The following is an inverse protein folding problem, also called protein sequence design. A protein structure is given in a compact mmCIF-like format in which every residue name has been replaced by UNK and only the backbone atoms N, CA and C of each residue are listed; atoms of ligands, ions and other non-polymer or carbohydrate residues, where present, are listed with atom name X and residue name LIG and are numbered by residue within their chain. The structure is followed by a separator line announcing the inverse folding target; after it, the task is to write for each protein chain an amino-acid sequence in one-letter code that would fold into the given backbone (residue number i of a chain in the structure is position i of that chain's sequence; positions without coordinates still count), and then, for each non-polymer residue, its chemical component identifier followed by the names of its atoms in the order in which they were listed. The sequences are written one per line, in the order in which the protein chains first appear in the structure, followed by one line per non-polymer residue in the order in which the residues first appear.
data_IF_470836506328
#
_entry.id   IF_470836506328
#
_cell.length_a   1.000
_cell.length_b   1.000
_cell.length_c   1.000
_cell.angle_alpha   90.00
_cell.angle_beta   90.00
_cell.angle_gamma   90.00
#
_symmetry.space_group_name_H-M   'P 1'
#
loop_
_entity.id
_entity.type
_entity.pdbx_description
1 polymer ?
#
# COMPACT_ATOMS: atom_id res chain seq x y z
N UNK A 1 4.40 19.89 32.84
CA UNK A 1 5.44 19.24 32.23
C UNK A 1 5.40 18.64 30.50
N UNK A 2 5.76 19.22 29.59
CA UNK A 2 5.46 18.81 28.60
C UNK A 2 5.92 17.05 28.49
N UNK A 3 4.71 16.46 28.13
CA UNK A 3 5.24 15.19 27.34
C UNK A 3 6.45 14.75 26.76
N UNK A 4 7.61 14.48 27.11
CA UNK A 4 9.01 13.54 26.65
C UNK A 4 9.13 12.42 26.01
N UNK A 5 7.25 12.09 26.17
CA UNK A 5 7.14 10.75 25.58
C UNK A 5 6.66 10.60 24.32
N UNK A 6 7.99 9.53 23.52
CA UNK A 6 7.41 8.85 21.88
C UNK A 6 6.53 7.32 22.12
N UNK A 7 5.40 7.29 21.15
CA UNK A 7 5.00 6.35 21.08
C UNK A 7 5.38 6.35 19.42
N UNK A 8 5.78 4.59 18.86
CA UNK A 8 5.75 4.27 17.62
C UNK A 8 4.97 3.32 17.39
N UNK A 9 4.10 3.92 16.06
CA UNK A 9 3.22 2.73 15.33
C UNK A 9 3.73 2.62 14.32
N UNK A 10 3.77 1.21 13.77
CA UNK A 10 4.44 0.90 12.73
C UNK A 10 3.72 -0.32 11.59
N UNK A 11 2.85 0.18 10.48
CA UNK A 11 2.33 -0.56 9.58
C UNK A 11 3.39 -1.32 8.47
N UNK A 12 3.38 -2.39 8.93
CA UNK A 12 4.26 -3.48 7.98
C UNK A 12 3.28 -4.53 6.91
N UNK A 13 2.99 -4.17 5.69
CA UNK A 13 2.30 -5.08 4.66
C UNK A 13 3.65 -6.44 4.53
N UNK A 14 2.96 -7.34 4.45
CA UNK A 14 3.38 -8.73 4.44
C UNK A 14 4.60 -8.96 5.54
N UNK A 15 4.16 -8.48 6.83
CA UNK A 15 5.03 -9.03 7.79
C UNK A 15 5.20 -10.66 7.87
N UNK A 16 3.90 -10.97 7.84
CA UNK A 16 4.18 -12.44 8.10
C UNK A 16 4.46 -12.94 6.69
N UNK A 17 4.82 -12.63 5.83
CA UNK A 17 4.83 -13.34 4.72
C UNK A 17 3.98 -13.33 3.27
N UNK A 18 4.85 -14.10 1.67
CA UNK A 18 3.64 -14.40 1.11
C UNK A 18 2.47 -16.08 1.45
N UNK A 19 1.24 -15.81 0.99
CA UNK A 19 0.49 -16.99 1.06
C UNK A 19 1.22 -18.31 1.03
N UNK A 20 1.38 -19.37 1.95
CA UNK A 20 1.87 -20.36 1.89
C UNK A 20 3.33 -20.86 2.02
N UNK A 21 3.82 -19.41 3.03
CA UNK A 21 4.98 -19.51 3.30
C UNK A 21 5.25 -20.70 4.33
N UNK A 22 4.27 -20.57 5.29
CA UNK A 22 4.44 -21.48 6.34
C UNK A 22 5.15 -23.37 6.08
N UNK A 23 4.49 -23.36 4.57
CA UNK A 23 5.04 -24.86 4.58
C UNK A 23 6.20 -24.70 3.19
N UNK A 24 7.26 -23.60 3.71
CA UNK A 24 8.11 -23.65 3.41
C UNK A 24 8.97 -23.46 4.28
N UNK A 25 9.76 -25.09 4.67
CA UNK A 25 10.80 -24.90 5.46
C UNK A 25 12.08 -24.07 5.05
N UNK A 26 12.57 -24.11 3.80
CA UNK A 26 13.98 -22.77 3.76
C UNK A 26 13.11 -21.49 4.12
N UNK A 27 12.09 -21.06 3.89
CA UNK A 27 11.82 -19.35 4.72
C UNK A 27 12.48 -19.63 6.29
N UNK A 28 12.22 -20.55 6.69
CA UNK A 28 12.27 -20.61 8.40
C UNK A 28 14.12 -20.88 8.85
N UNK A 29 14.67 -21.66 7.67
CA UNK A 29 15.77 -21.88 7.85
C UNK A 29 17.05 -20.84 8.84
N UNK A 30 17.09 -21.16 9.51
CA UNK A 30 18.87 -19.92 10.45
C UNK A 30 18.03 -18.82 10.72
N UNK A 31 16.78 -18.70 10.19
CA UNK A 31 16.08 -17.40 10.35
C UNK A 31 15.76 -16.96 12.09
N UNK A 32 16.82 -16.49 12.46
CA UNK A 32 16.63 -15.90 13.97
C UNK A 32 16.00 -14.36 13.92
N UNK A 33 14.40 -14.13 14.54
CA UNK A 33 14.22 -12.73 15.19
C UNK A 33 14.23 -12.27 16.54
N UNK A 34 14.61 -12.45 17.11
CA UNK A 34 14.41 -12.52 19.03
C UNK A 34 13.47 -11.22 19.21
N UNK A 35 14.14 -10.37 19.12
CA UNK A 35 13.44 -8.92 19.03
C UNK A 35 11.79 -8.75 18.24
N UNK A 36 11.35 -8.90 17.53
CA UNK A 36 9.97 -9.35 16.73
C UNK A 36 9.61 -10.76 17.40
N UNK A 37 10.10 -11.51 17.58
CA UNK A 37 9.40 -12.99 18.17
C UNK A 37 8.50 -12.77 19.67
N UNK A 38 9.64 -11.61 20.24
CA UNK A 38 9.42 -10.99 21.56
C UNK A 38 8.52 -9.67 21.77
N UNK A 39 8.26 -9.39 20.89
CA UNK A 39 7.13 -8.08 20.54
C UNK A 39 6.32 -9.22 20.55
N UNK A 40 5.93 -9.62 19.55
CA UNK A 40 4.55 -10.52 19.48
C UNK A 40 4.25 -11.46 20.22
N UNK A 41 5.55 -12.24 21.12
CA UNK A 41 4.62 -12.73 22.10
C UNK A 41 4.43 -12.00 23.18
N UNK A 42 4.82 -11.01 23.67
CA UNK A 42 4.58 -9.85 24.61
C UNK A 42 3.48 -9.08 24.74
N UNK A 43 3.19 -8.50 23.64
CA UNK A 43 2.37 -7.53 22.99
C UNK A 43 0.53 -8.26 22.95
N UNK A 44 -0.23 -7.20 23.66
CA UNK A 44 -1.54 -7.47 23.52
C UNK A 44 -1.82 -7.69 21.62
N UNK A 45 -3.09 -8.31 21.50
CA UNK A 45 -3.28 -8.61 20.06
C UNK A 45 -4.68 -8.31 20.04
N UNK A 46 -5.08 -7.60 19.22
CA UNK A 46 -6.02 -6.71 18.87
C UNK A 46 -6.47 -7.09 17.50
N UNK A 47 -8.00 -7.02 17.20
CA UNK A 47 -7.94 -6.77 15.98
C UNK A 47 -9.01 -5.58 15.58
N UNK A 48 -8.17 -5.21 14.19
CA UNK A 48 -8.74 -3.97 14.02
C UNK A 48 -9.19 -3.82 12.59
N UNK A 49 -9.90 -2.95 12.49
CA UNK A 49 -10.56 -2.82 10.78
C UNK A 49 -9.50 -2.52 9.85
N UNK A 50 -9.29 -3.38 8.51
CA UNK A 50 -8.08 -3.50 7.28
C UNK A 50 -7.48 -4.53 7.39
N UNK A 51 -7.82 -5.27 6.42
CA UNK A 51 -6.50 -6.47 5.47
C UNK A 51 -6.37 -5.87 5.16
N UNK A 52 -5.89 -4.75 4.40
CA UNK A 52 -4.88 -3.91 3.46
C UNK A 52 -4.53 -2.74 4.21
N UNK A 53 -3.06 -2.55 3.15
CA UNK A 53 -2.80 -1.05 4.12
C UNK A 53 -3.76 -0.17 3.90
N UNK A 54 -4.56 -0.09 2.39
CA UNK A 54 -5.42 0.88 1.97
C UNK A 54 -6.04 1.02 3.63
N UNK A 55 -7.33 0.08 3.47
CA UNK A 55 -8.16 -0.13 4.94
C UNK A 55 -7.50 0.39 5.89
N UNK A 56 -6.50 -0.08 6.38
CA UNK A 56 -5.65 0.30 7.24
C UNK A 56 -4.90 1.53 7.46
N UNK A 57 -5.05 2.25 6.51
CA UNK A 57 -4.51 3.58 6.83
C UNK A 57 -5.80 4.55 7.01
N UNK A 58 -6.84 4.61 6.43
CA UNK A 58 -7.90 5.07 6.21
C UNK A 58 -8.40 4.97 7.93
N UNK A 59 -8.46 3.55 8.35
CA UNK A 59 -8.75 3.85 9.74
C UNK A 59 -8.02 3.93 10.47
N UNK A 60 -6.60 4.49 10.60
CA UNK A 60 -5.76 5.25 11.34
C UNK A 60 -5.89 6.82 11.05
N UNK A 61 -6.33 7.04 10.16
CA UNK A 61 -7.02 8.31 9.88
C UNK A 61 -8.05 8.59 10.33
N UNK A 62 -8.87 7.76 10.56
CA UNK A 62 -10.10 8.00 10.79
C UNK A 62 -11.07 8.40 10.13
N UNK A 63 -10.68 7.76 9.20
CA UNK A 63 -11.65 7.68 7.93
C UNK A 63 -12.20 6.52 7.50
N UNK A 64 -13.74 6.31 7.58
CA UNK A 64 -14.65 4.96 7.77
C UNK A 64 -15.51 5.29 6.34
N UNK A 65 -15.86 4.05 5.21
CA UNK A 65 -16.32 3.66 4.44
C UNK A 65 -17.80 3.33 4.64
N UNK A 66 -18.64 3.88 3.85
CA UNK A 66 -19.71 2.72 4.49
C UNK A 66 -19.89 1.52 3.33
N UNK A 67 -20.11 0.10 3.95
CA UNK A 67 -20.36 -1.42 3.11
C UNK A 67 -21.18 -0.48 1.46
N UNK A 68 -20.17 -0.96 0.70
CA UNK A 68 -20.59 -1.10 -0.59
C UNK A 68 -19.96 -0.33 -1.43
N UNK A 69 -18.91 1.07 -1.04
CA UNK A 69 -18.04 1.74 -1.81
C UNK A 69 -16.82 1.63 -1.36
N UNK A 70 -16.19 1.62 -2.40
CA UNK A 70 -14.37 2.30 -2.52
C UNK A 70 -13.91 2.90 -1.58
N UNK A 71 -12.63 2.96 -0.70
CA UNK A 71 -11.88 3.50 -0.23
C UNK A 71 -11.59 4.78 -1.13
N UNK A 72 -11.44 5.85 -1.08
CA UNK A 72 -11.39 7.07 -1.97
C UNK A 72 -9.63 6.84 -2.35
N UNK A 73 -8.92 5.99 -2.35
CA UNK A 73 -7.49 6.30 -2.89
C UNK A 73 -6.76 7.40 -3.74
N UNK A 74 -7.81 7.18 -4.91
CA UNK A 74 -7.13 7.96 -6.17
C UNK A 74 -7.05 8.86 -5.67
N UNK A 75 -8.42 9.66 -5.19
CA UNK A 75 -8.72 11.10 -5.14
C UNK A 75 -7.84 12.02 -3.85
N UNK A 76 -7.12 10.63 -2.58
CA UNK A 76 -6.19 11.00 -1.76
C UNK A 76 -4.89 11.26 -2.46
N UNK A 77 -4.57 10.53 -3.26
CA UNK A 77 -3.46 9.98 -3.88
C UNK A 77 -3.01 11.29 -5.20
N UNK A 78 -4.30 12.10 -5.44
CA UNK A 78 -4.13 12.56 -6.58
C UNK A 78 -4.04 14.17 -6.15
N UNK A 79 -4.70 14.70 -4.85
CA UNK A 79 -4.34 15.35 -4.09
C UNK A 79 -2.95 15.71 -3.73
N UNK A 80 -2.13 14.65 -3.29
CA UNK A 80 -0.91 14.51 -2.97
C UNK A 80 0.03 14.81 -4.41
N UNK A 81 -0.52 14.47 -5.66
CA UNK A 81 0.44 14.37 -6.35
C UNK A 81 0.26 15.59 -7.40
N UNK A 82 -0.86 15.84 -7.29
CA UNK A 82 -1.13 17.40 -8.10
C UNK A 82 -1.91 18.42 -7.12
N UNK A 83 -2.71 18.01 -6.41
CA UNK A 83 -3.26 19.36 -5.22
C UNK A 83 -4.52 19.74 -6.11
N UNK A 84 -4.48 19.24 -6.97
CA UNK A 84 -6.43 19.27 -8.20
C UNK A 84 -7.57 18.38 -7.34
N UNK A 85 -7.63 17.48 -6.81
CA UNK A 85 -8.50 16.60 -6.99
C UNK A 85 -9.89 17.11 -6.79
N UNK A 86 -10.15 18.52 -6.57
CA UNK A 86 -11.21 18.77 -6.49
C UNK A 86 -12.63 18.49 -6.11
N UNK A 87 -13.97 18.68 -6.18
CA UNK A 87 -14.68 17.84 -5.99
C UNK A 87 -15.25 16.11 -6.86
N UNK A 88 -14.50 16.17 -8.04
CA UNK A 88 -14.26 15.39 -8.69
C UNK A 88 -14.57 13.80 -7.66
N UNK A 89 -15.04 12.95 -8.76
CA UNK A 89 -14.82 11.95 -8.45
C UNK A 89 -13.76 11.25 -9.31
N UNK A 90 -13.25 10.46 -8.72
CA UNK A 90 -11.48 10.18 -9.40
C UNK A 90 -11.39 8.22 -8.79
N UNK A 91 -10.69 7.64 -10.03
CA UNK A 91 -10.77 6.08 -9.91
C UNK A 91 -8.93 6.55 -9.98
N UNK A 92 -8.22 5.43 -9.47
CA UNK A 92 -6.85 5.26 -10.07
C UNK A 92 -7.27 3.91 -11.33
N UNK A 93 -6.06 4.36 -12.22
CA UNK A 93 -6.49 3.49 -13.61
C UNK A 93 -4.74 3.39 -13.72
N UNK A 94 -4.19 2.65 -13.18
CA UNK A 94 -2.90 2.10 -13.56
C UNK A 94 -2.85 0.93 -14.61
N UNK A 95 -1.52 1.64 -15.17
CA UNK A 95 -1.13 0.96 -16.35
C UNK A 95 -0.77 -0.26 -16.28
N UNK A 96 -1.19 -1.69 -16.90
CA UNK A 96 -0.73 -3.10 -16.51
C UNK A 96 -0.48 -3.41 -17.65
N UNK A 97 0.11 -4.62 -17.67
CA UNK A 97 0.34 -5.88 -18.92
C UNK A 97 -0.51 -6.89 -18.12
N UNK A 98 -1.39 -7.82 -19.14
CA UNK A 98 -1.92 -8.82 -18.84
C UNK A 98 -2.14 -9.94 -19.74
N UNK A 99 -0.92 -10.98 -19.25
CA UNK A 99 -1.00 -12.24 -20.38
C UNK A 99 -1.71 -13.32 -19.87
N UNK A 100 -1.59 -13.85 -20.67
CA UNK A 100 -2.90 -15.58 -21.00
C UNK A 100 -1.61 -16.54 -19.86
N UNK A 101 -1.84 -17.31 -19.02
CA UNK A 101 -1.43 -18.53 -18.61
C UNK A 101 -2.05 -19.33 -18.23
N UNK A 102 -2.25 -20.24 -19.12
CA UNK A 102 -2.74 -21.46 -19.41
C UNK A 102 -4.27 -20.97 -19.71
N UNK A 103 -5.30 -21.17 -18.35
CA UNK A 103 -6.85 -20.89 -18.43
C UNK A 103 -6.74 -19.56 -17.30
N UNK A 104 -5.96 -18.93 -17.10
CA UNK A 104 -5.63 -17.84 -15.89
C UNK A 104 -5.90 -16.19 -17.05
N UNK A 105 -5.58 -15.38 -16.48
CA UNK A 105 -5.53 -14.06 -16.97
C UNK A 105 -4.37 -13.32 -15.87
N UNK A 106 -3.27 -13.39 -16.04
CA UNK A 106 -2.55 -12.97 -14.62
C UNK A 106 -2.00 -11.73 -15.46
N UNK A 107 -2.12 -10.98 -13.92
CA UNK A 107 -1.53 -9.11 -14.38
C UNK A 107 -0.20 -8.94 -13.57
N UNK A 108 0.55 -8.34 -14.51
CA UNK A 108 2.14 -7.65 -14.31
C UNK A 108 1.91 -6.65 -13.73
N UNK A 109 2.35 -5.68 -13.16
CA UNK A 109 1.99 -4.66 -12.03
C UNK A 109 2.69 -3.57 -13.02
N UNK A 110 2.85 -2.39 -12.76
CA UNK A 110 3.02 -0.92 -13.18
C UNK A 110 4.73 -0.71 -12.50
N UNK A 111 5.52 -1.55 -12.18
CA UNK A 111 6.51 -2.01 -11.31
C UNK A 111 7.38 -2.75 -12.47
N UNK A 112 6.92 -3.53 -12.82
CA UNK A 112 7.33 -4.40 -13.99
C UNK A 112 7.48 -3.88 -15.25
N UNK A 113 6.72 -2.64 -16.13
CA UNK A 113 6.86 -1.94 -17.28
C UNK A 113 7.70 -0.88 -17.42
N UNK A 114 8.40 -0.23 -16.57
CA UNK A 114 9.31 0.87 -16.93
C UNK A 114 8.64 2.01 -17.60
N UNK A 115 7.99 2.57 -17.62
CA UNK A 115 7.15 3.36 -18.42
C UNK A 115 7.87 4.99 -18.18
N UNK A 116 7.95 5.46 -19.09
CA UNK A 116 8.77 7.13 -19.53
C UNK A 116 7.42 7.63 -19.36
N UNK A 117 8.02 8.71 -19.12
CA UNK A 117 6.82 10.29 -19.04
C UNK A 117 5.89 10.81 -20.25
N UNK A 118 7.24 10.36 -21.24
CA UNK A 118 6.54 10.89 -22.54
C UNK A 118 5.62 9.40 -22.74
N UNK A 119 5.72 8.50 -23.12
CA UNK A 119 5.22 6.97 -23.24
C UNK A 119 3.66 7.36 -22.40
N UNK A 120 3.60 7.71 -21.02
CA UNK A 120 2.74 8.30 -20.09
C UNK A 120 1.59 9.21 -20.68
N UNK A 121 2.46 10.01 -21.30
CA UNK A 121 1.46 11.53 -21.73
C UNK A 121 1.05 10.70 -23.39
N UNK A 122 1.67 10.24 -24.03
CA UNK A 122 1.06 9.73 -25.24
C UNK A 122 0.17 8.57 -25.91
N UNK A 123 0.26 7.58 -24.05
CA UNK A 123 -1.03 7.05 -24.13
C UNK A 123 -2.20 7.59 -23.35
N UNK A 124 -1.86 8.17 -22.61
CA UNK A 124 -3.46 9.49 -22.06
C UNK A 124 -4.01 9.92 -23.02
N UNK A 125 -2.80 10.63 -24.15
CA UNK A 125 -3.61 11.72 -25.28
C UNK A 125 -4.44 10.62 -26.45
N UNK A 126 -3.72 9.03 -26.57
CA UNK A 126 -5.02 8.11 -27.48
C UNK A 126 -6.25 7.81 -26.75
N UNK A 127 -6.17 7.93 -25.16
CA UNK A 127 -6.93 7.30 -24.78
C UNK A 127 -8.17 8.03 -24.92
N UNK A 128 -7.96 9.01 -23.96
CA UNK A 128 -8.71 10.89 -24.08
C UNK A 128 -9.03 11.38 -25.29
N UNK A 129 -8.71 10.93 -26.60
CA UNK A 129 -9.40 11.69 -27.66
C UNK A 129 -10.11 10.15 -28.17
N UNK A 130 -9.89 8.87 -28.20
CA UNK A 130 -10.72 7.93 -28.22
C UNK A 130 -12.20 7.86 -27.33
N UNK A 131 -11.80 8.38 -26.31
CA UNK A 131 -12.73 8.50 -25.10
C UNK A 131 -13.84 10.21 -25.41
N UNK A 132 -13.07 10.82 -26.30
CA UNK A 132 -13.40 12.10 -25.77
C UNK A 132 -15.47 12.76 -25.74
N UNK A 133 -16.05 11.78 -26.34
CA UNK A 133 -17.32 11.96 -25.97
C UNK A 133 -17.92 11.36 -24.79
N UNK A 134 -17.30 10.51 -24.07
CA UNK A 134 -17.44 10.11 -22.77
C UNK A 134 -17.40 11.24 -21.23
N UNK A 135 -17.76 11.03 -20.53
CA UNK A 135 -17.26 11.44 -19.03
C UNK A 135 -16.06 10.83 -18.96
N UNK A 136 -15.01 11.42 -19.18
CA UNK A 136 -13.46 10.82 -19.49
C UNK A 136 -12.95 11.38 -19.15
N UNK A 137 -11.41 11.52 -18.54
CA UNK A 137 -10.68 12.58 -18.52
C UNK A 137 -9.34 11.73 -17.76
N UNK A 138 -8.27 11.04 -18.51
CA UNK A 138 -7.22 10.51 -17.93
C UNK A 138 -6.09 11.31 -18.07
N UNK A 139 -5.20 11.37 -16.54
CA UNK A 139 -4.54 12.02 -16.52
C UNK A 139 -3.11 10.98 -15.94
N UNK A 140 -2.07 10.74 -16.91
CA UNK A 140 -0.92 10.49 -16.42
C UNK A 140 0.66 10.72 -16.35
N UNK A 141 0.17 11.80 -15.64
CA UNK A 141 1.34 13.14 -15.07
C UNK A 141 2.47 12.19 -14.32
N UNK A 142 2.38 10.73 -13.62
CA UNK A 142 3.41 9.95 -13.12
C UNK A 142 3.24 8.87 -13.39
N UNK A 143 4.73 7.76 -13.97
CA UNK A 143 4.62 6.83 -14.73
C UNK A 143 4.22 5.38 -13.92
N UNK A 144 3.64 6.03 -12.83
CA UNK A 144 2.89 4.70 -11.46
C UNK A 144 1.31 5.17 -11.00
N UNK A 145 1.16 6.16 -11.29
CA UNK A 145 -0.22 6.52 -10.89
C UNK A 145 -0.88 7.00 -11.84
N UNK A 146 -1.49 6.34 -12.37
CA UNK A 146 -2.74 7.56 -13.53
C UNK A 146 -4.08 7.47 -12.97
N UNK A 147 -4.36 8.76 -13.37
CA UNK A 147 -6.12 8.84 -12.63
C UNK A 147 -6.86 9.32 -13.81
N UNK A 148 -8.15 8.83 -13.75
CA UNK A 148 -9.51 8.79 -14.27
C UNK A 148 -10.29 9.58 -13.64
N UNK A 149 -10.51 11.04 -14.17
CA UNK A 149 -11.62 11.67 -13.81
C UNK A 149 -12.80 11.64 -14.30
N UNK A 150 -13.82 12.03 -13.72
CA UNK A 150 -15.36 11.28 -13.37
C UNK A 150 -16.39 12.35 -13.38
N UNK A 151 -17.09 12.80 -13.46
CA UNK A 151 -17.98 14.11 -13.22
C UNK A 151 -19.17 13.25 -12.27
N UNK A 152 -19.67 12.14 -12.50
CA UNK A 152 -20.42 11.18 -11.43
C UNK A 152 -19.53 10.36 -11.04
N UNK A 153 -20.78 9.32 -10.15
CA UNK A 153 -19.64 8.09 -9.49
C UNK A 153 -19.93 6.89 -10.45
N UNK A 154 -18.58 5.67 -10.32
CA UNK A 154 -18.59 4.77 -11.22
C UNK A 154 -19.34 3.81 -10.79
N UNK A 155 -19.98 3.81 -9.69
CA UNK A 155 -21.00 2.81 -9.19
C UNK A 155 -21.07 1.06 -9.47
N UNK A 156 -19.20 1.29 -9.30
CA UNK A 156 -18.57 -0.21 -9.45
C UNK A 156 -17.74 -0.25 -7.76
N UNK A 157 -17.73 -1.22 -7.14
CA UNK A 157 -16.43 -1.59 -6.29
C UNK A 157 -15.73 -2.34 -6.98
N UNK A 158 -14.20 -1.98 -6.45
CA UNK A 158 -12.80 -2.39 -6.83
C UNK A 158 -11.97 -2.72 -6.21
N UNK A 159 -10.97 -3.76 -6.30
CA UNK A 159 -9.88 -3.93 -5.85
C UNK A 159 -8.48 -3.28 -6.30
N UNK A 160 -7.92 -2.55 -4.88
CA UNK A 160 -6.18 -2.52 -4.89
C UNK A 160 -5.92 -3.31 -5.42
N UNK A 161 -4.68 -2.28 -6.59
CA UNK A 161 -3.96 -3.15 -7.84
C UNK A 161 -2.89 -4.21 -7.11
N UNK A 162 -2.54 -3.73 -5.50
CA UNK A 162 -1.89 -4.71 -4.88
C UNK A 162 -1.64 -6.08 -4.73
N UNK A 163 -3.66 -5.65 -4.35
CA UNK A 163 -4.01 -7.63 -3.80
C UNK A 163 -4.25 -8.10 -5.29
N UNK A 164 -4.17 -7.82 -6.69
CA UNK A 164 -4.85 -8.69 -7.21
C UNK A 164 -3.44 -9.15 -8.60
N UNK A 165 -1.79 -8.31 -8.64
CA UNK A 165 -0.94 -8.31 -9.26
C UNK A 165 -0.14 -9.65 -8.89
N UNK A 166 -0.16 -10.56 -9.91
CA UNK A 166 0.20 -11.95 -10.24
C UNK A 166 -0.92 -12.84 -9.47
N UNK A 167 -2.02 -12.36 -9.64
CA UNK A 167 -3.52 -13.00 -9.80
C UNK A 167 -3.99 -13.05 -10.45
N UNK A 168 -4.94 -13.97 -10.72
CA UNK A 168 -6.17 -14.41 -11.90
C UNK A 168 -6.57 -13.01 -11.87
N UNK A 169 -6.91 -12.53 -13.08
CA UNK A 169 -7.81 -11.28 -12.45
C UNK A 169 -9.08 -11.25 -12.75
N UNK A 170 -10.16 -12.58 -13.63
CA UNK A 170 -11.11 -12.76 -13.66
C UNK A 170 -12.00 -12.75 -12.29
N UNK A 171 -10.97 -12.92 -11.04
CA UNK A 171 -12.26 -12.82 -10.04
C UNK A 171 -11.84 -11.65 -9.25
N UNK A 172 -10.88 -10.57 -9.72
CA UNK A 172 -11.19 -9.35 -9.19
C UNK A 172 -11.77 -8.42 -10.21
N UNK A 173 -12.37 -8.63 -11.13
CA UNK A 173 -12.84 -7.64 -11.71
C UNK A 173 -13.69 -6.42 -11.21
N UNK A 174 -14.15 -5.63 -11.33
CA UNK A 174 -14.86 -4.89 -10.96
C UNK A 174 -16.42 -5.17 -10.92
N UNK A 175 -16.91 -5.23 -9.87
CA UNK A 175 -18.26 -5.56 -9.81
C UNK A 175 -19.84 -4.24 -8.95
N UNK A 176 -20.76 -4.43 -9.30
CA UNK A 176 -21.67 -3.52 -9.66
C UNK A 176 -22.00 -3.33 -10.12
N UNK A 177 -23.61 -2.10 -9.57
CA UNK A 177 -24.93 -1.61 -10.64
C UNK A 177 -24.33 -1.35 -12.36
N UNK A 178 -23.04 -0.80 -12.35
CA UNK A 178 -22.52 -0.35 -13.35
C UNK A 178 -21.39 -1.41 -14.28
N UNK A 179 -21.00 -2.63 -13.50
CA UNK A 179 -20.20 -3.63 -13.78
C UNK A 179 -20.23 -3.23 -15.90
N UNK A 180 -21.49 -3.95 -16.32
CA UNK A 180 -21.09 -4.26 -17.58
C UNK A 180 -20.62 -3.52 -18.57
N UNK A 181 -20.85 -1.55 -18.27
CA UNK A 181 -20.57 -0.42 -18.66
C UNK A 181 -18.98 -0.70 -18.46
N UNK A 182 -18.16 -0.57 -17.24
CA UNK A 182 -16.90 -0.69 -17.00
C UNK A 182 -16.49 -2.06 -17.51
N UNK A 183 -17.10 -3.21 -17.73
CA UNK A 183 -16.35 -4.11 -18.71
C UNK A 183 -16.01 -3.44 -19.98
N UNK A 184 -16.93 -3.35 -20.85
CA UNK A 184 -16.91 -2.68 -22.42
C UNK A 184 -15.94 -1.31 -22.21
N UNK A 185 -16.06 -0.53 -21.56
CA UNK A 185 -14.88 0.06 -20.87
C UNK A 185 -13.14 -0.14 -21.18
N UNK A 186 -13.63 -1.49 -20.36
CA UNK A 186 -11.60 -2.33 -20.28
C UNK A 186 -11.24 -2.72 -21.65
N UNK A 187 -12.54 -3.32 -22.33
CA UNK A 187 -12.30 -4.02 -23.52
C UNK A 187 -11.79 -3.21 -24.84
N UNK A 188 -12.45 -1.90 -24.66
CA UNK A 188 -12.30 -0.75 -25.49
C UNK A 188 -10.78 -0.21 -25.43
N UNK A 189 -10.44 -0.06 -24.17
CA UNK A 189 -8.41 0.57 -23.61
C UNK A 189 -7.71 -0.55 -24.14
N UNK A 190 -8.37 -1.87 -24.00
CA UNK A 190 -7.74 -2.58 -24.43
C UNK A 190 -7.01 -2.68 -26.28
N UNK A 191 -8.55 -2.69 -26.83
CA UNK A 191 -8.23 -2.15 -28.26
C UNK A 191 -7.54 -0.90 -28.90
N UNK A 192 -7.59 -0.16 -28.22
CA UNK A 192 -6.96 1.23 -27.91
C UNK A 192 -5.65 0.52 -28.11
N UNK A 193 -4.88 0.24 -26.78
CA UNK A 193 -4.00 -0.05 -26.34
C UNK A 193 -3.19 -0.97 -27.34
N UNK A 194 -4.26 -2.02 -27.67
CA UNK A 194 -2.99 -2.73 -28.70
C UNK A 194 -2.97 -1.99 -30.23
N UNK A 195 -3.44 -1.15 -30.47
CA UNK A 195 -3.06 -0.67 -31.54
C UNK A 195 -2.70 0.93 -31.54
N UNK A 196 -1.84 1.00 -30.38
CA UNK A 196 -0.93 2.20 -29.93
C UNK A 196 0.24 2.25 -30.67
N UNK A 197 0.47 3.03 -31.25
CA UNK A 197 2.23 3.38 -31.36
C UNK A 197 2.87 3.35 -30.67
N UNK A 198 2.81 3.88 -29.45
CA UNK A 198 3.78 3.46 -28.49
C UNK A 198 3.89 2.12 -27.64
N UNK A 199 2.82 1.49 -28.29
CA UNK A 199 3.14 0.06 -27.25
C UNK A 199 4.24 -0.46 -28.87
N UNK A 200 3.63 -0.10 -29.77
CA UNK A 200 4.69 -0.96 -30.94
C UNK A 200 6.23 -0.79 -30.73
N UNK A 201 6.51 1.15 -30.54
CA UNK A 201 7.97 0.88 -30.17
C UNK A 201 8.48 0.40 -28.84
N UNK A 202 7.34 -0.26 -27.72
CA UNK A 202 7.69 -0.81 -26.41
C UNK A 202 8.11 -1.76 -27.46
N UNK A 203 7.52 -2.58 -27.96
CA UNK A 203 7.79 -3.99 -28.23
C UNK A 203 9.03 -4.02 -29.21
N UNK A 204 9.23 -3.33 -29.86
CA UNK A 204 10.13 -2.87 -30.94
C UNK A 204 11.45 -3.08 -30.05
N UNK A 205 11.63 -2.49 -28.39
CA UNK A 205 12.52 -2.32 -28.29
C UNK A 205 12.91 -3.75 -26.77
N UNK A 206 12.24 -4.74 -27.26
CA UNK A 206 11.84 -5.94 -25.74
C UNK A 206 10.85 -5.33 -24.84
N UNK A 207 10.61 -4.18 -24.35
CA UNK A 207 9.74 -3.49 -23.38
C UNK A 207 8.04 -4.61 -23.31
N UNK A 208 7.69 -4.79 -22.10
CA UNK A 208 6.22 -4.98 -22.16
C UNK A 208 5.45 -4.11 -22.65
N UNK A 209 4.40 -4.20 -23.40
CA UNK A 209 3.36 -3.20 -23.95
C UNK A 209 2.44 -3.46 -22.80
N UNK A 210 1.51 -1.95 -22.21
CA UNK A 210 0.55 -1.71 -21.52
C UNK A 210 -0.76 -1.53 -22.29
N UNK A 211 -0.54 -2.96 -22.19
CA UNK A 211 -2.22 -3.70 -22.81
C UNK A 211 -3.53 -3.38 -21.90
N UNK A 212 -3.15 -3.17 -21.05
CA UNK A 212 -4.65 -2.92 -20.07
C UNK A 212 -4.26 -1.60 -19.23
N UNK A 213 -5.50 -1.23 -18.73
CA UNK A 213 -5.58 -0.29 -17.19
C UNK A 213 -6.15 -0.78 -16.58
N UNK A 214 -5.58 -0.67 -14.70
CA UNK A 214 -6.46 -1.09 -13.97
C UNK A 214 -7.30 0.07 -13.17
N UNK A 215 -8.76 0.17 -13.00
CA UNK A 215 -9.73 0.66 -12.38
C UNK A 215 -9.39 0.49 -11.33
N UNK A 216 -9.80 1.00 -10.05
CA UNK A 216 -9.49 0.83 -8.23
C UNK A 216 -10.05 2.21 -7.35
N UNK A 217 -10.21 1.88 -6.32
CA UNK A 217 -10.05 2.88 -5.41
C UNK A 217 -10.97 4.46 -5.38
N UNK A 218 -11.84 4.06 -6.06
CA UNK A 218 -12.81 5.17 -6.38
C UNK A 218 -13.33 6.05 -5.54
N UNK A 219 -13.78 6.98 -5.75
CA UNK A 219 -14.22 8.17 -4.46
C UNK A 219 -14.46 9.58 -4.94
N UNK A 220 -14.58 10.75 -4.04
CA UNK A 220 -14.06 11.87 -3.78
C UNK A 220 -13.49 12.16 -2.64
N UNK A 221 -12.56 13.27 -2.81
CA UNK A 221 -11.40 13.80 -1.70
C UNK A 221 -12.50 13.65 -0.28
N UNK A 222 -12.24 12.95 0.73
CA UNK A 222 -12.53 12.90 1.79
C UNK A 222 -12.50 14.30 2.88
N UNK A 223 -13.48 14.85 3.44
CA UNK A 223 -13.09 15.83 4.23
C UNK A 223 -11.90 15.76 5.29
N UNK A 224 -11.16 16.69 5.66
CA UNK A 224 -10.41 16.16 6.55
C UNK A 224 -10.47 15.89 7.86
N UNK A 225 -9.84 14.64 8.77
CA UNK A 225 -10.72 14.30 10.31
C UNK A 225 -9.04 14.41 11.09
N UNK A 226 -9.27 15.02 12.08
CA UNK A 226 -8.52 15.42 12.94
C UNK A 226 -8.25 14.35 13.83
N UNK A 227 -6.07 14.43 13.36
CA UNK A 227 -5.35 12.83 13.85
C UNK A 227 -5.05 13.01 15.44
N UNK A 228 -4.29 12.57 16.04
CA UNK A 228 -3.23 12.82 16.80
C UNK A 228 -1.87 12.49 16.26
N UNK A 229 -1.71 12.70 15.15
CA UNK A 229 -0.13 11.95 15.10
C UNK A 229 0.95 13.41 14.94
N UNK A 230 2.14 13.36 15.52
CA UNK A 230 2.36 14.29 16.06
C UNK A 230 3.46 14.27 14.28
N UNK A 231 4.08 13.28 13.70
CA UNK A 231 4.22 12.99 12.62
C UNK A 231 4.81 11.82 11.73
N UNK A 232 4.22 11.85 10.81
CA UNK A 232 4.19 10.61 10.12
C UNK A 232 5.42 10.74 8.77
N UNK A 233 6.15 9.20 9.27
CA UNK A 233 7.12 8.81 8.44
C UNK A 233 6.96 7.70 7.22
N UNK A 234 7.20 8.10 5.61
CA UNK A 234 6.63 7.06 4.57
C UNK A 234 7.32 7.79 3.46
N UNK A 235 7.47 6.46 2.42
CA UNK A 235 7.70 7.26 1.11
C UNK A 235 6.35 6.98 0.33
N UNK A 236 5.43 6.33 1.35
CA UNK A 236 3.93 6.00 0.28
C UNK A 236 2.62 6.69 0.27
N UNK A 237 2.74 7.00 -0.94
CA UNK A 237 1.55 8.29 -1.60
C UNK A 237 0.06 8.45 -1.14
N UNK A 238 -0.08 7.25 -0.58
CA UNK A 238 -1.70 6.74 -0.20
C UNK A 238 -1.26 7.68 1.46
N UNK A 239 -0.28 7.28 2.18
CA UNK A 239 -0.32 7.81 3.68
C UNK A 239 0.33 9.25 4.10
N UNK A 240 0.97 9.35 2.62
CA UNK A 240 1.68 11.03 3.18
C UNK A 240 0.27 11.80 2.42
N UNK A 241 -0.80 11.39 1.48
CA UNK A 241 -2.03 12.15 0.89
C UNK A 241 -2.78 12.46 2.34
N UNK A 242 -3.02 11.21 2.65
CA UNK A 242 -3.91 11.47 4.46
C UNK A 242 -3.38 12.16 5.36
N UNK A 243 -2.00 12.33 5.77
CA UNK A 243 -1.15 13.37 6.62
C UNK A 243 -1.55 14.52 5.98
N UNK A 244 -1.06 14.61 4.85
CA UNK A 244 -1.92 16.26 4.54
C UNK A 244 -2.77 16.76 4.49
N UNK A 245 -3.85 15.57 4.21
CA UNK A 245 -4.87 16.14 4.60
C UNK A 245 -5.10 16.83 6.03
N UNK A 246 -4.66 15.57 6.79
CA UNK A 246 -5.13 15.96 8.44
C UNK A 246 -4.17 17.00 8.77
N UNK A 247 -3.21 17.43 7.94
CA UNK A 247 -2.18 18.22 8.27
C UNK A 247 -1.28 17.63 9.20
N UNK A 248 -0.66 17.11 8.78
CA UNK A 248 0.23 15.87 9.86
C UNK A 248 1.73 16.24 9.08
N UNK A 249 2.78 16.42 9.61
CA UNK A 249 4.24 16.55 8.69
C UNK A 249 4.36 14.92 8.74
N UNK A 250 5.04 15.18 7.39
CA UNK A 250 5.66 14.12 6.90
C UNK A 250 7.36 14.52 6.50
N UNK A 251 7.83 12.86 6.38
CA UNK A 251 9.23 12.74 6.26
C UNK A 251 9.25 11.48 5.24
N UNK A 252 10.49 11.66 5.26
CA UNK A 252 10.81 10.01 4.48
C UNK A 252 11.57 9.00 5.40
N UNK A 253 11.14 7.66 5.97
CA UNK A 253 11.46 7.15 6.59
C UNK A 253 13.44 6.78 6.50
N UNK A 254 13.76 7.08 8.12
CA UNK A 254 14.93 7.07 8.59
C UNK A 254 15.74 5.98 8.46
N UNK A 255 17.02 5.90 8.24
CA UNK A 255 17.46 4.96 8.51
C UNK A 255 17.42 3.35 9.30
N UNK A 256 17.43 4.05 10.36
CA UNK A 256 17.48 2.80 11.69
C UNK A 256 16.52 3.28 12.51
N UNK A 257 16.33 2.87 13.74
CA UNK A 257 15.59 3.41 14.74
C UNK A 257 16.92 4.06 15.89
N UNK A 258 17.92 4.35 15.81
CA UNK A 258 18.86 5.55 16.30
C UNK A 258 18.60 6.32 15.60
N UNK A 259 18.96 6.82 14.52
CA UNK A 259 18.61 8.06 13.86
C UNK A 259 16.97 8.33 13.96
N UNK A 260 15.77 7.63 13.87
CA UNK A 260 14.73 8.16 14.29
C UNK A 260 14.55 8.68 15.94
N UNK A 261 15.29 7.69 16.75
CA UNK A 261 15.10 8.64 18.09
C UNK A 261 16.21 9.89 18.65
N UNK A 262 17.06 9.80 17.70
CA UNK A 262 17.60 11.44 17.17
C UNK A 262 16.69 12.44 16.89
N UNK A 263 15.84 12.15 16.09
CA UNK A 263 15.51 13.82 15.31
C UNK A 263 13.66 13.09 15.81
N UNK A 264 13.37 12.48 16.31
CA UNK A 264 12.02 12.13 16.45
C UNK A 264 11.49 13.22 17.91
N UNK A 265 10.54 13.97 17.58
CA UNK A 265 9.71 14.35 18.52
C UNK A 265 9.30 13.88 19.87
N UNK A 266 8.74 14.32 20.75
CA UNK A 266 7.39 13.62 21.49
C UNK A 266 6.47 14.05 21.08
N UNK A 267 5.58 12.66 20.97
CA UNK A 267 4.19 12.08 20.64
C UNK A 267 4.18 11.27 20.10
N UNK A 268 2.70 11.21 19.39
CA UNK A 268 2.28 9.90 18.44
C UNK A 268 3.14 10.10 17.37
N UNK A 269 4.05 8.89 16.75
CA UNK A 269 4.45 8.98 15.09
C UNK A 269 3.99 7.38 14.41
N UNK A 270 3.59 7.50 13.22
CA UNK A 270 3.24 6.96 12.79
C UNK A 270 4.06 6.74 11.78
N UNK A 271 4.69 5.28 10.93
CA UNK A 271 5.71 4.74 10.42
C UNK A 271 4.85 3.69 9.64
N UNK A 272 5.30 4.26 8.32
CA UNK A 272 4.79 3.05 6.81
C UNK A 272 5.55 2.28 5.71
N UNK A 273 5.82 1.24 6.54
CA UNK A 273 6.82 0.48 5.34
C UNK A 273 5.89 -0.21 4.16
N UNK A 274 6.30 -0.03 2.69
CA UNK A 274 5.98 -0.33 1.74
C UNK A 274 6.62 -1.55 0.72
N UNK A 275 8.08 -1.41 1.16
CA UNK A 275 8.78 -2.00 0.49
C UNK A 275 9.13 -3.61 1.10
N UNK A 276 7.87 -4.24 1.61
CA UNK A 276 7.81 -5.70 1.02
C UNK A 276 6.45 -6.21 0.48
N UNK A 277 6.04 -5.36 0.17
CA UNK A 277 4.66 -5.51 -0.81
C UNK A 277 5.17 -6.09 -2.58
N UNK A 278 5.89 -5.68 -3.21
CA UNK A 278 5.93 -6.38 -4.22
C UNK A 278 6.69 -7.39 -4.17
N UNK A 279 7.53 -8.16 -3.18
CA UNK A 279 8.49 -9.10 -2.83
C UNK A 279 6.89 -10.01 -2.41
N UNK A 280 6.20 -10.03 -1.57
CA UNK A 280 5.25 -10.83 -0.98
C UNK A 280 4.23 -11.38 -2.55
N UNK A 281 4.01 -10.03 -3.65
CA UNK A 281 3.03 -10.29 -4.40
C UNK A 281 4.22 -11.24 -5.63
N UNK A 282 5.53 -11.46 -5.62
CA UNK A 282 6.20 -12.26 -6.55
C UNK A 282 6.89 -13.20 -5.59
N UNK A 283 6.32 -13.98 -4.75
CA UNK A 283 6.68 -14.79 -3.76
C UNK A 283 8.16 -14.95 -3.54
N UNK A 284 8.87 -13.81 -3.60
CA UNK A 284 10.08 -13.47 -2.94
C UNK A 284 10.37 -13.59 -1.61
N UNK A 285 10.27 -15.23 -1.76
CA UNK A 285 10.48 -15.51 0.37
C UNK A 285 12.31 -15.30 0.55
N UNK A 286 13.33 -15.21 -0.62
CA UNK A 286 14.49 -14.77 0.39
C UNK A 286 14.53 -13.20 0.76
N UNK A 287 13.68 -12.43 -0.35
CA UNK A 287 13.96 -10.98 -0.38
C UNK A 287 12.55 -10.87 1.19
N UNK A 288 12.08 -11.29 1.21
CA UNK A 288 11.25 -11.03 2.81
C UNK A 288 12.22 -11.44 3.59
N UNK A 289 13.12 -12.27 3.70
CA UNK A 289 13.87 -12.87 4.79
C UNK A 289 14.69 -11.95 5.42
N UNK A 290 15.63 -11.40 3.71
CA UNK A 290 16.30 -10.41 4.07
C UNK A 290 16.23 -8.75 4.82
N UNK A 291 14.72 -8.66 4.31
CA UNK A 291 13.89 -7.23 4.99
C UNK A 291 13.68 -7.42 6.33
N UNK A 292 13.14 -9.06 6.93
CA UNK A 292 12.99 -9.07 8.06
C UNK A 292 14.25 -9.00 8.98
N UNK A 293 15.21 -9.39 8.42
CA UNK A 293 16.30 -9.60 8.77
C UNK A 293 16.61 -8.07 9.47
N UNK A 294 16.65 -7.35 8.25
CA UNK A 294 17.20 -6.15 8.84
C UNK A 294 16.41 -4.62 9.16
N UNK A 295 14.80 -5.06 9.02
CA UNK A 295 14.00 -4.55 9.75
C UNK A 295 14.61 -5.14 11.41
N UNK A 296 14.68 -6.26 11.85
CA UNK A 296 14.71 -7.00 12.99
C UNK A 296 15.65 -6.20 13.68
N UNK A 297 16.97 -5.99 12.97
CA UNK A 297 18.69 -5.61 13.63
C UNK A 297 18.72 -4.19 13.18
N UNK A 298 17.91 -3.10 12.30
CA UNK A 298 18.31 -2.36 12.41
C UNK A 298 17.04 -1.28 13.21
N UNK A 299 15.62 -1.66 13.67
CA UNK A 299 14.87 -1.09 13.88
C UNK A 299 14.18 -1.65 15.62
N UNK A 300 13.90 -3.07 15.53
CA UNK A 300 13.59 -3.71 16.34
C UNK A 300 13.80 -3.87 17.53
N UNK A 301 15.07 -4.84 17.31
CA UNK A 301 15.87 -4.77 18.71
C UNK A 301 16.01 -3.52 19.40
N UNK A 302 16.37 -2.30 18.66
CA UNK A 302 16.87 -0.70 19.20
C UNK A 302 15.60 -0.63 19.70
N UNK A 303 14.45 -0.17 19.08
CA UNK A 303 13.11 -0.37 19.85
C UNK A 303 12.76 -0.73 20.91
N UNK A 304 12.95 -2.13 20.93
CA UNK A 304 12.63 -2.62 21.84
C UNK A 304 13.85 -2.04 23.24
N UNK A 305 15.03 -2.01 22.96
CA UNK A 305 15.84 -1.50 23.92
C UNK A 305 15.55 0.03 24.30
N UNK A 306 15.23 0.84 23.78
CA UNK A 306 14.75 2.03 23.93
C UNK A 306 13.07 1.82 24.51
N UNK A 307 12.39 1.17 24.33
CA UNK A 307 11.29 0.66 25.34
C UNK A 307 11.50 0.50 26.83
N UNK A 308 12.71 -0.62 26.70
CA UNK A 308 12.58 -1.09 27.96
C UNK A 308 13.74 0.38 28.88
N UNK A 309 14.17 0.81 28.26
CA UNK A 309 14.83 2.78 29.08
C UNK A 309 13.38 3.69 29.52
N UNK A 310 12.37 3.56 28.21
CA UNK A 310 11.87 4.56 28.70
C UNK A 310 11.53 5.55 27.76
N UNK A 311 12.91 5.50 27.11
CA UNK A 311 12.98 6.37 25.63
C UNK A 311 11.93 6.49 24.63
N UNK A 312 11.46 5.25 24.50
CA UNK A 312 9.62 5.10 24.09
C UNK A 312 8.73 4.24 25.26
N UNK A 313 7.95 4.75 24.81
CA UNK A 313 6.45 4.54 26.06
C UNK A 313 5.40 3.24 25.50
N UNK A 314 5.30 3.29 24.15
CA UNK A 314 4.87 2.34 23.41
C UNK A 314 5.02 1.93 21.93
N UNK A 315 4.95 1.02 21.61
CA UNK A 315 5.68 0.05 20.40
C UNK A 315 4.10 -0.41 19.96
N UNK A 316 3.65 -0.16 18.58
CA UNK A 316 2.55 -0.45 17.76
C UNK A 316 2.41 -1.31 16.40
N UNK A 317 2.40 -2.22 16.30
CA UNK A 317 2.91 -2.92 15.28
C UNK A 317 1.58 -3.51 14.45
N UNK A 318 1.25 -3.01 13.06
CA UNK A 318 0.23 -3.26 11.97
C UNK A 318 0.80 -4.46 11.30
N UNK A 319 0.27 -5.50 11.32
CA UNK A 319 0.57 -6.57 10.30
C UNK A 319 -0.25 -6.35 8.76
N UNK A 320 -1.27 -5.96 9.02
CA UNK A 320 -1.94 -5.50 7.71
C UNK A 320 -3.28 -6.33 7.25
N UNK A 321 -2.98 -7.30 8.06
CA UNK A 321 -3.97 -8.69 8.06
C UNK A 321 -5.18 -8.67 8.63
N UNK A 322 -6.02 -7.47 9.94
CA UNK A 322 -6.36 -6.69 10.49
C UNK A 322 -6.16 -7.60 11.60
N UNK A 323 -4.42 -7.32 12.19
CA UNK A 323 -4.07 -7.59 13.45
C UNK A 323 -3.40 -6.28 14.07
N UNK A 324 -3.54 -6.03 15.00
CA UNK A 324 -2.62 -4.82 15.78
C UNK A 324 -2.48 -5.44 17.21
N UNK A 325 -0.78 -5.34 17.06
CA UNK A 325 -0.14 -5.79 18.37
C UNK A 325 0.60 -4.34 19.22
N UNK A 326 -0.27 -4.24 20.46
CA UNK A 326 0.63 -3.27 21.18
C UNK A 326 1.47 -3.60 22.14
N UNK A 327 2.66 -3.22 22.55
CA UNK A 327 3.49 -3.28 23.62
C UNK A 327 4.09 -1.93 24.13
N UNK A 328 3.83 -2.10 25.83
CA UNK A 328 3.76 -1.03 26.51
C UNK A 328 5.42 -1.45 26.99
N UNK A 329 5.93 -0.62 27.53
CA UNK A 329 7.37 -0.55 28.28
C UNK A 329 6.93 -1.52 29.29
N UNK A 330 6.04 -1.67 30.47
CA UNK A 330 5.68 -2.65 30.84
C UNK A 330 5.39 -4.01 30.74
N UNK A 331 4.92 -4.11 29.72
CA UNK A 331 5.06 -5.46 28.72
C UNK A 331 6.55 -5.79 28.22
N UNK A 332 7.03 -5.42 27.52
CA UNK A 332 8.21 -5.49 26.90
C UNK A 332 9.22 -6.20 28.23
N UNK A 333 9.09 -6.17 29.43
CA UNK A 333 9.92 -6.22 30.81
C UNK A 333 9.58 -7.37 31.32
N UNK A 334 8.15 -8.14 31.07
CA UNK A 334 7.93 -9.63 31.16
C UNK A 334 8.73 -10.67 30.67
N UNK A 335 9.85 -10.66 30.96
CA UNK A 335 10.74 -11.76 30.24
C UNK A 335 10.49 -12.93 30.80
N UNK A 336 9.05 -13.25 31.52
CA UNK A 336 9.07 -14.58 31.74
C UNK A 336 8.15 -15.16 30.93
N UNK A 337 7.45 -14.62 30.00
CA UNK A 337 6.68 -14.98 28.92
C UNK A 337 7.76 -15.50 27.69
N UNK A 338 7.56 -17.06 27.81
CA UNK A 338 7.66 -17.59 26.46
C UNK A 338 7.58 -17.68 24.96
N UNK A 339 8.60 -17.05 24.46
CA UNK A 339 9.23 -16.17 22.72
C UNK A 339 8.42 -17.38 21.92
N UNK A 340 7.60 -17.18 21.62
CA UNK A 340 7.29 -18.02 20.28
C UNK A 340 7.69 -17.62 18.77
N UNK A 341 8.03 -18.40 18.13
CA UNK A 341 8.30 -18.19 17.03
C UNK A 341 7.76 -17.50 15.75
N UNK A 342 8.39 -17.00 14.83
CA UNK A 342 7.91 -16.34 13.85
C UNK A 342 6.60 -17.27 12.94
N UNK A 343 7.04 -18.71 12.95
CA UNK A 343 6.05 -19.51 12.30
C UNK A 343 5.16 -20.02 12.49
N UNK A 344 5.01 -19.80 14.32
CA UNK A 344 3.72 -19.98 14.97
C UNK A 344 2.75 -19.52 15.06
N UNK A 345 2.79 -18.14 14.15
CA UNK A 345 1.95 -16.91 14.27
C UNK A 345 0.99 -16.71 13.17
N UNK A 346 1.57 -17.88 11.91
CA UNK A 346 0.79 -17.80 10.71
C UNK A 346 -0.25 -19.04 10.87
#
# INVERSE_FOLDING_TARGET
MPRTERQLSMVIPGLFGPPGIKQLPEAWRDLSLPALEGLLSRARRERVEGATLERTLFALFHHTVGSGHDLPVAAVTRQWDAQDAGGYWWLRADPVHLHADRDRLVMAGNSALDISVDECHAIALELNRHFAEEDWRLDATNARRWYLRLDEESRIMTEALSEVVGRDILRHMPHGPAEGRWRSMMNEVQMVLHSSRTNREREARGALPINSLWFWGGGRLPCPVPVNWSQLWSNDALSQGLASLAKVACASLPADAEEWLEVASPGEHLMVWDGLRERIQFADVEGWRTFLQSLHDAWLAPLLTALKQRRVTALNLYSVDGTEFRLSAGDARRWWIRRRKLAQWL
#
